data_IF_616600877005
#
_entry.id   IF_616600877005
#
_cell.length_a   1.000
_cell.length_b   1.000
_cell.length_c   1.000
_cell.angle_alpha   90.00
_cell.angle_beta   90.00
_cell.angle_gamma   90.00
#
_symmetry.space_group_name_H-M   'P 1'
#
loop_
_entity.id
_entity.type
_entity.pdbx_description
1 polymer ?
#
# COMPACT_ATOMS: atom_id res chain seq x y z
N UNK A 1 60.84 -40.53 -11.43
CA UNK A 1 59.68 -40.67 -9.83
C UNK A 1 58.47 -41.19 -10.50
N UNK A 2 58.34 -42.31 -9.94
CA UNK A 2 57.03 -43.30 -9.95
C UNK A 2 55.96 -42.80 -9.33
N UNK A 3 54.52 -42.74 -9.65
CA UNK A 3 53.34 -42.67 -9.43
C UNK A 3 52.87 -42.84 -8.00
N UNK A 4 52.29 -41.97 -7.11
CA UNK A 4 50.89 -42.51 -6.98
C UNK A 4 50.01 -41.43 -6.33
N UNK A 5 48.18 -41.70 -6.63
CA UNK A 5 47.01 -41.16 -6.06
C UNK A 5 46.65 -41.25 -4.87
N UNK A 6 46.13 -40.79 -3.46
CA UNK A 6 45.17 -41.51 -2.91
C UNK A 6 44.41 -40.01 -2.67
N UNK A 7 42.86 -40.29 -2.51
CA UNK A 7 42.38 -39.27 -1.76
C UNK A 7 40.78 -39.95 -0.93
N UNK A 8 40.39 -39.15 0.10
CA UNK A 8 38.78 -39.66 1.02
C UNK A 8 39.06 -40.42 1.89
N UNK A 9 37.89 -40.54 2.68
CA UNK A 9 37.41 -40.21 3.87
C UNK A 9 37.57 -41.47 5.27
N UNK A 10 36.34 -41.13 5.95
CA UNK A 10 35.08 -39.77 6.75
C UNK A 10 34.91 -40.86 7.76
N UNK A 11 34.58 -39.42 8.83
CA UNK A 11 33.32 -39.61 9.99
C UNK A 11 32.08 -38.43 9.84
N UNK A 12 31.22 -39.05 9.61
CA UNK A 12 29.91 -39.55 10.22
C UNK A 12 29.25 -38.32 11.78
N UNK A 13 28.03 -38.11 11.05
CA UNK A 13 26.62 -38.24 11.36
C UNK A 13 26.40 -38.99 12.72
N UNK A 14 25.21 -37.60 13.60
CA UNK A 14 24.69 -38.11 14.49
C UNK A 14 23.20 -37.50 14.23
N UNK A 15 21.99 -38.20 14.46
CA UNK A 15 20.50 -38.24 14.17
C UNK A 15 19.70 -37.48 15.45
N UNK A 16 19.05 -37.03 15.06
CA UNK A 16 17.78 -36.53 16.40
C UNK A 16 16.55 -36.17 15.90
N UNK A 17 15.26 -37.30 16.30
CA UNK A 17 14.26 -37.20 15.66
C UNK A 17 12.92 -36.87 16.84
N UNK A 18 12.73 -35.59 17.00
CA UNK A 18 11.56 -35.73 17.82
C UNK A 18 10.42 -34.17 17.08
N UNK A 19 9.54 -34.27 16.22
CA UNK A 19 8.11 -34.92 17.27
C UNK A 19 6.83 -33.71 17.16
N UNK A 20 5.84 -33.60 16.50
CA UNK A 20 4.94 -32.55 16.21
C UNK A 20 4.73 -31.70 17.75
N UNK A 21 4.21 -30.62 17.65
CA UNK A 21 3.20 -29.66 18.44
C UNK A 21 2.51 -28.82 17.24
N UNK A 22 0.73 -29.04 17.37
CA UNK A 22 0.06 -28.21 16.47
C UNK A 22 -0.27 -27.12 17.32
N UNK A 23 0.19 -25.70 16.46
CA UNK A 23 -0.18 -24.20 16.74
C UNK A 23 -1.05 -23.50 15.92
N UNK A 24 -2.28 -23.59 16.29
CA UNK A 24 -3.05 -22.75 15.78
C UNK A 24 -2.54 -20.95 16.21
N UNK A 25 -2.21 -19.94 15.09
CA UNK A 25 -2.45 -18.74 15.61
C UNK A 25 -2.83 -17.86 14.46
N UNK A 26 -3.63 -17.16 14.48
CA UNK A 26 -3.61 -15.40 13.29
C UNK A 26 -2.20 -15.14 13.45
N UNK A 27 -2.23 -13.90 12.49
CA UNK A 27 -0.75 -13.30 12.42
C UNK A 27 -1.49 -12.18 11.41
N UNK A 28 -0.86 -11.22 11.99
CA UNK A 28 -0.96 -9.59 11.49
C UNK A 28 -0.19 -9.10 10.91
N UNK A 29 -0.24 -8.68 9.40
CA UNK A 29 0.73 -8.00 8.71
C UNK A 29 1.19 -6.49 8.70
N UNK A 30 2.63 -6.03 9.00
CA UNK A 30 3.13 -4.94 9.03
C UNK A 30 3.83 -4.44 7.95
N UNK A 31 3.03 -3.06 7.41
CA UNK A 31 3.86 -2.61 6.08
C UNK A 31 4.70 -1.30 6.80
N UNK A 32 5.60 -1.25 6.34
CA UNK A 32 6.51 0.44 6.77
C UNK A 32 6.60 0.73 5.45
N UNK A 33 6.50 1.69 5.18
CA UNK A 33 6.64 2.52 4.17
C UNK A 33 7.63 4.37 4.05
N UNK A 34 8.21 4.63 3.51
CA UNK A 34 9.02 5.77 3.75
C UNK A 34 8.43 7.27 3.32
N UNK A 35 8.34 8.43 3.38
CA UNK A 35 7.88 9.82 3.53
C UNK A 35 8.75 11.08 3.33
N UNK A 36 9.27 11.21 2.04
CA UNK A 36 10.00 12.19 1.79
C UNK A 36 9.58 14.02 1.59
N UNK A 37 9.79 15.02 2.54
CA UNK A 37 9.73 16.46 2.85
C UNK A 37 10.32 17.47 1.52
N UNK A 38 9.12 18.16 1.66
CA UNK A 38 9.99 19.62 0.84
C UNK A 38 8.54 21.01 1.50
N UNK A 39 9.77 21.91 1.52
CA UNK A 39 9.31 22.67 2.68
C UNK A 39 8.62 23.55 2.34
N UNK A 40 6.99 24.26 2.61
CA UNK A 40 6.90 25.05 1.83
C UNK A 40 7.62 26.66 2.41
N UNK A 41 7.50 27.53 0.89
CA UNK A 41 7.66 29.09 1.69
C UNK A 41 6.48 30.08 2.37
N UNK A 42 6.43 30.72 2.88
CA UNK A 42 5.11 31.66 3.18
C UNK A 42 5.62 32.70 2.72
N UNK A 43 5.06 32.98 1.67
CA UNK A 43 4.59 34.85 1.17
C UNK A 43 4.17 35.33 1.91
N UNK A 44 4.35 36.29 2.78
CA UNK A 44 3.75 37.45 3.01
C UNK A 44 3.36 38.78 2.31
N UNK A 45 2.55 39.36 2.10
CA UNK A 45 2.42 40.76 1.45
C UNK A 45 1.61 41.74 2.58
N UNK A 46 1.48 42.89 2.49
CA UNK A 46 0.80 43.69 3.23
C UNK A 46 -0.20 44.71 2.37
N UNK A 47 -1.09 45.43 2.72
CA UNK A 47 -1.79 46.43 2.67
C UNK A 47 -2.09 46.87 1.65
N UNK A 48 -3.38 47.53 1.24
CA UNK A 48 -3.70 49.02 1.14
C UNK A 48 -5.29 48.56 1.09
N UNK A 49 -6.14 49.79 2.02
CA UNK A 49 -7.89 49.92 1.94
C UNK A 49 -7.89 50.64 0.42
N UNK A 50 -9.32 49.87 -0.92
CA UNK A 50 -10.04 49.90 -0.85
C UNK A 50 -11.61 49.42 -1.31
N UNK A 51 -12.86 50.49 -1.04
CA UNK A 51 -14.08 49.51 -0.65
C UNK A 51 -14.92 48.62 -1.87
N UNK A 52 -14.66 47.57 -1.55
CA UNK A 52 -15.63 46.51 -2.37
C UNK A 52 -17.04 46.10 -1.84
N UNK A 53 -17.96 46.21 -2.29
CA UNK A 53 -19.12 45.37 -1.85
C UNK A 53 -18.93 44.11 -1.39
N UNK A 54 -19.63 43.77 -0.51
CA UNK A 54 -19.63 42.06 0.10
C UNK A 54 -19.44 40.94 -1.04
N UNK A 55 -18.26 40.92 -1.60
CA UNK A 55 -18.12 39.52 -2.28
C UNK A 55 -18.12 38.62 -1.05
N UNK A 56 -18.53 37.33 -1.33
CA UNK A 56 -18.33 36.11 -0.66
C UNK A 56 -16.63 35.99 -0.62
N UNK A 57 -16.00 36.09 0.78
CA UNK A 57 -14.59 36.20 1.31
C UNK A 57 -14.85 34.51 0.97
N UNK A 58 -13.67 33.91 0.04
CA UNK A 58 -13.62 33.01 -0.20
C UNK A 58 -12.93 32.20 0.66
N UNK A 59 -13.28 30.94 2.05
CA UNK A 59 -12.77 31.11 2.53
C UNK A 59 -11.46 30.19 2.50
N UNK A 60 -10.29 30.86 3.38
CA UNK A 60 -9.10 30.68 2.90
C UNK A 60 -8.60 29.20 4.08
N UNK A 61 -9.42 27.83 3.21
CA UNK A 61 -9.16 27.15 4.13
C UNK A 61 -7.47 26.61 4.12
N UNK A 62 -7.18 26.60 5.09
CA UNK A 62 -5.34 25.97 5.28
C UNK A 62 -5.17 24.68 5.31
N UNK A 63 -3.92 24.50 4.40
CA UNK A 63 -4.10 22.95 3.77
C UNK A 63 -2.39 22.62 3.73
N UNK A 64 -1.83 21.46 4.45
CA UNK A 64 -0.61 21.03 3.99
C UNK A 64 -0.55 19.97 2.92
N UNK A 65 0.29 19.49 2.04
CA UNK A 65 0.41 19.21 0.70
C UNK A 65 1.50 17.55 1.35
N UNK A 66 1.22 16.40 1.44
CA UNK A 66 1.88 15.13 1.50
C UNK A 66 1.84 14.32 0.59
N UNK A 67 2.69 13.07 0.25
CA UNK A 67 2.53 12.20 -0.25
C UNK A 67 3.14 11.12 0.53
N UNK A 68 2.24 9.44 0.08
CA UNK A 68 2.51 8.56 0.73
C UNK A 68 3.28 7.22 -0.79
N UNK A 69 4.42 7.14 -1.12
CA UNK A 69 5.17 6.37 -1.74
C UNK A 69 4.57 7.56 -4.08
N UNK A 70 4.75 8.58 -3.56
CA UNK A 70 4.07 9.55 -4.69
C UNK A 70 2.67 9.54 -4.97
N UNK A 71 1.94 8.98 -4.42
CA UNK A 71 0.33 8.87 -4.05
C UNK A 71 -0.11 10.40 -3.66
N UNK A 72 -0.35 11.60 -3.72
CA UNK A 72 -0.68 13.07 -2.93
C UNK A 72 -1.63 13.41 -2.67
N UNK A 73 -1.64 13.64 -1.72
CA UNK A 73 -2.86 14.36 -0.91
C UNK A 73 -2.95 16.17 -0.62
N UNK A 74 -3.62 16.49 -0.52
CA UNK A 74 -4.31 18.00 0.37
C UNK A 74 -4.77 16.99 2.04
N UNK A 75 -4.06 17.63 2.62
CA UNK A 75 -4.51 17.45 4.00
C UNK A 75 -4.71 18.79 4.79
N UNK A 76 -6.40 18.83 5.42
CA UNK A 76 -6.83 19.87 6.28
C UNK A 76 -7.09 19.10 7.59
N UNK A 77 -6.61 20.58 8.35
CA UNK A 77 -7.22 19.99 10.00
C UNK A 77 -8.21 20.73 10.00
N UNK A 78 -9.67 19.68 10.33
CA UNK A 78 -10.88 19.52 9.96
C UNK A 78 -11.71 19.39 11.78
N UNK A 79 -10.46 19.27 12.74
CA UNK A 79 -11.02 18.88 13.96
C UNK A 79 -12.14 20.03 14.67
N UNK A 80 -12.20 20.73 13.94
CA UNK A 80 -12.99 21.85 14.74
C UNK A 80 -14.35 21.13 14.82
N UNK A 81 -15.28 20.77 13.48
CA UNK A 81 -16.49 19.72 12.40
C UNK A 81 -16.29 18.54 12.47
N UNK A 82 -17.38 17.68 12.58
CA UNK A 82 -17.56 16.39 11.97
C UNK A 82 -17.78 16.35 10.87
N UNK A 83 -17.80 17.60 10.03
CA UNK A 83 -18.34 17.55 8.49
C UNK A 83 -17.16 17.80 8.06
N UNK A 84 -16.81 17.40 6.79
CA UNK A 84 -15.70 18.00 5.95
C UNK A 84 -15.65 19.67 5.52
N UNK A 85 -14.75 20.45 5.56
CA UNK A 85 -15.23 22.07 5.39
C UNK A 85 -14.91 22.24 4.18
N UNK A 86 -14.92 21.11 3.07
CA UNK A 86 -15.23 21.07 1.90
C UNK A 86 -16.55 20.27 1.55
N UNK A 87 -17.19 20.33 0.31
CA UNK A 87 -17.56 19.53 -0.59
C UNK A 87 -16.89 18.95 -1.47
N UNK A 88 -17.63 17.18 -2.34
CA UNK A 88 -16.78 16.49 -3.18
C UNK A 88 -16.97 17.35 -4.26
N UNK A 89 -17.46 18.42 -4.58
CA UNK A 89 -17.20 19.24 -5.85
C UNK A 89 -16.52 20.36 -5.55
N UNK A 90 -15.52 20.31 -4.31
CA UNK A 90 -14.67 21.53 -4.32
C UNK A 90 -13.22 20.42 -4.05
N UNK A 91 -13.79 19.61 -3.47
CA UNK A 91 -12.64 18.12 -3.41
C UNK A 91 -11.76 18.27 -4.82
N UNK A 92 -12.57 17.88 -6.08
CA UNK A 92 -12.76 17.81 -7.19
C UNK A 92 -11.42 19.06 -8.19
N UNK A 93 -12.11 20.24 -7.65
CA UNK A 93 -11.23 21.55 -7.91
C UNK A 93 -10.24 21.66 -6.99
N UNK A 94 -9.90 21.60 -6.22
CA UNK A 94 -8.65 20.87 -5.04
C UNK A 94 -7.90 20.07 -5.91
N UNK A 95 -7.77 19.18 -6.03
CA UNK A 95 -7.47 18.11 -6.40
C UNK A 95 -6.86 18.29 -8.36
N UNK A 96 -7.92 19.07 -8.89
CA UNK A 96 -7.41 19.20 -10.58
C UNK A 96 -6.10 20.08 -10.45
N UNK A 97 -5.15 19.34 -11.30
CA UNK A 97 -3.69 19.37 -11.06
C UNK A 97 -3.35 20.70 -12.06
N UNK A 98 -3.93 21.04 -13.35
CA UNK A 98 -3.87 22.23 -14.36
C UNK A 98 -4.47 23.54 -13.24
N UNK A 99 -5.90 23.18 -12.56
CA UNK A 99 -6.37 24.71 -12.09
C UNK A 99 -6.32 24.79 -10.60
N UNK A 100 -6.06 23.76 -10.03
CA UNK A 100 -6.40 23.55 -8.35
C UNK A 100 -4.45 23.67 -7.79
N UNK A 101 -4.62 22.87 -6.93
CA UNK A 101 -3.37 22.44 -6.12
C UNK A 101 -3.30 21.12 -6.66
N UNK A 102 -3.64 20.66 -6.76
CA UNK A 102 -3.21 19.29 -7.70
C UNK A 102 -3.12 18.26 -7.14
N UNK A 103 -3.84 17.11 -6.51
CA UNK A 103 -3.74 15.78 -5.62
C UNK A 103 -4.53 14.44 -5.83
N UNK A 104 -4.37 13.47 -5.75
CA UNK A 104 -5.16 12.26 -6.07
C UNK A 104 -6.16 12.42 -5.08
N UNK A 105 -6.28 12.58 -3.72
CA UNK A 105 -7.25 13.51 -2.96
C UNK A 105 -7.59 13.89 -1.89
N UNK A 106 -8.19 14.96 -1.29
CA UNK A 106 -8.25 15.71 -0.12
C UNK A 106 -8.50 15.01 1.30
N UNK A 107 -7.39 15.29 2.08
CA UNK A 107 -8.01 13.96 3.31
C UNK A 107 -8.34 15.08 4.65
N UNK A 108 -9.17 14.44 5.49
CA UNK A 108 -9.57 15.58 6.49
C UNK A 108 -8.84 14.82 7.29
N UNK A 109 -8.43 15.34 8.71
CA UNK A 109 -8.31 15.09 9.90
C UNK A 109 -9.34 15.74 10.44
N UNK A 110 -10.53 14.65 11.15
CA UNK A 110 -11.95 15.31 11.84
C UNK A 110 -11.35 14.68 13.31
N UNK A 111 -12.47 15.45 14.03
CA UNK A 111 -12.70 14.94 15.71
C UNK A 111 -12.88 13.72 15.49
N UNK A 112 -12.54 12.45 16.43
CA UNK A 112 -13.21 11.25 16.85
C UNK A 112 -14.29 10.68 16.57
N UNK A 113 -15.10 9.97 16.27
CA UNK A 113 -16.54 9.43 16.47
C UNK A 113 -16.58 8.74 16.98
N UNK A 114 -15.42 7.80 17.34
CA UNK A 114 -15.96 6.89 18.86
C UNK A 114 -14.98 7.72 19.89
N UNK A 115 -14.91 7.25 21.56
CA UNK A 115 -14.17 7.88 21.96
C UNK A 115 -13.42 6.54 22.41
N UNK A 116 -12.72 6.07 21.84
CA UNK A 116 -11.68 5.10 21.73
C UNK A 116 -11.03 5.50 20.51
N UNK A 117 -11.18 6.09 19.68
CA UNK A 117 -10.52 6.70 18.69
C UNK A 117 -9.87 8.35 19.37
N UNK A 118 -8.23 8.33 18.69
CA UNK A 118 -8.16 9.86 18.78
C UNK A 118 -8.35 10.64 17.89
N UNK A 119 -8.68 10.62 16.73
CA UNK A 119 -9.14 11.34 15.55
C UNK A 119 -10.34 10.38 14.81
N UNK A 120 -10.75 10.99 13.95
CA UNK A 120 -11.52 10.70 12.42
C UNK A 120 -10.51 11.00 11.37
N UNK A 121 -10.92 9.99 10.75
CA UNK A 121 -10.70 10.61 8.89
C UNK A 121 -11.34 10.29 7.62
N UNK A 122 -11.85 11.24 6.95
CA UNK A 122 -12.59 11.21 5.66
C UNK A 122 -11.68 11.55 4.53
N UNK A 123 -11.90 11.14 3.59
CA UNK A 123 -10.88 11.19 2.13
C UNK A 123 -12.18 11.59 0.90
N UNK A 124 -11.91 12.76 0.48
CA UNK A 124 -12.90 12.79 -1.07
C UNK A 124 -11.42 12.56 -2.01
N UNK A 125 -11.94 11.13 -3.08
CA UNK A 125 -10.80 11.14 -4.17
C UNK A 125 -10.94 12.56 -5.42
N UNK A 126 -10.02 12.53 -6.46
CA UNK A 126 -9.55 13.90 -7.42
C UNK A 126 -11.09 13.86 -7.75
N UNK A 127 -11.66 12.45 -8.44
CA UNK A 127 -13.29 12.94 -8.68
C UNK A 127 -14.34 13.11 -7.78
N UNK A 128 -14.09 13.43 -6.70
CA UNK A 128 -15.02 14.03 -5.36
C UNK A 128 -15.58 12.33 -4.83
N UNK A 129 -15.53 11.23 -5.02
CA UNK A 129 -15.76 10.10 -4.97
C UNK A 129 -15.45 9.79 -2.88
N UNK A 130 -16.02 9.52 -2.38
CA UNK A 130 -15.64 9.25 -0.95
C UNK A 130 -15.20 7.52 -0.62
N UNK A 131 -14.27 7.10 -1.23
CA UNK A 131 -13.72 5.94 -0.13
C UNK A 131 -13.65 5.27 1.12
N UNK A 132 -14.03 4.35 1.64
CA UNK A 132 -13.65 3.98 2.96
C UNK A 132 -12.36 4.14 3.88
N UNK A 133 -11.44 3.59 3.03
CA UNK A 133 -9.81 4.17 3.52
C UNK A 133 -9.20 4.29 2.33
N UNK A 134 -7.91 4.92 2.89
CA UNK A 134 -6.41 4.39 1.62
C UNK A 134 -5.25 4.77 2.54
N UNK A 135 -4.81 3.38 2.68
CA UNK A 135 -3.48 2.74 2.98
C UNK A 135 -2.24 3.84 2.86
N UNK A 136 -2.12 4.67 2.16
CA UNK A 136 -1.38 6.03 1.75
C UNK A 136 -1.48 7.08 2.23
N UNK A 137 -3.07 7.47 2.42
CA UNK A 137 -3.75 9.16 2.89
C UNK A 137 -3.10 8.55 4.41
N UNK A 138 -3.58 6.99 5.13
CA UNK A 138 -3.83 7.23 6.66
C UNK A 138 -2.24 7.34 6.98
N UNK A 139 -1.45 6.68 6.59
CA UNK A 139 0.39 7.48 6.67
C UNK A 139 0.19 8.52 6.95
N UNK A 140 0.07 9.46 5.63
CA UNK A 140 0.50 11.33 5.39
C UNK A 140 -0.36 11.74 6.84
N UNK A 141 -1.76 10.98 7.21
CA UNK A 141 -2.59 11.39 8.39
C UNK A 141 -1.99 11.89 9.39
N UNK A 142 -1.43 10.44 10.14
CA UNK A 142 -0.22 9.91 11.50
C UNK A 142 0.59 11.10 11.60
N UNK A 143 1.13 10.86 10.16
CA UNK A 143 2.53 12.38 9.90
C UNK A 143 1.85 13.43 10.28
N UNK A 144 0.93 14.20 9.64
CA UNK A 144 0.22 15.57 9.95
C UNK A 144 -0.17 15.74 11.11
N UNK A 145 -0.72 14.77 11.78
CA UNK A 145 -0.95 14.91 13.44
C UNK A 145 0.28 15.83 13.81
N UNK A 146 1.03 14.22 14.04
CA UNK A 146 2.52 14.48 14.57
C UNK A 146 3.02 16.47 14.27
N UNK A 147 3.21 16.73 13.09
CA UNK A 147 3.67 17.69 12.59
C UNK A 147 2.68 19.04 13.06
N UNK A 148 1.60 18.78 13.82
CA UNK A 148 0.32 19.43 13.91
C UNK A 148 0.67 19.77 15.67
N UNK A 149 1.79 18.83 16.44
CA UNK A 149 1.96 18.65 17.73
C UNK A 149 0.86 17.93 18.23
N UNK A 150 -0.03 16.51 17.67
CA UNK A 150 -0.76 16.09 18.11
C UNK A 150 -0.29 14.92 18.53
N UNK A 151 -0.45 14.03 19.55
CA UNK A 151 -0.35 12.82 19.88
C UNK A 151 -1.56 12.15 20.48
N UNK A 152 -1.57 10.43 19.83
CA UNK A 152 -2.74 9.65 20.34
C UNK A 152 -2.59 9.24 21.83
N UNK A 153 -3.93 8.97 22.50
CA UNK A 153 -3.95 8.38 23.64
C UNK A 153 -2.64 7.68 24.40
N UNK A 154 -1.95 6.71 23.45
CA UNK A 154 -0.62 5.42 23.42
C UNK A 154 0.31 6.17 22.72
N UNK A 155 1.68 6.50 22.94
CA UNK A 155 2.59 7.25 22.72
C UNK A 155 2.99 6.17 21.43
N UNK A 156 3.87 7.09 20.46
CA UNK A 156 3.98 6.45 19.10
C UNK A 156 2.74 5.82 18.11
N UNK A 157 1.27 5.71 18.50
CA UNK A 157 0.19 5.45 17.86
C UNK A 157 -0.46 6.25 17.72
N UNK A 158 -1.77 6.44 16.53
CA UNK A 158 -2.99 7.23 16.46
C UNK A 158 -3.91 6.29 16.54
N UNK A 159 -4.79 6.25 16.97
CA UNK A 159 -6.39 5.06 16.87
C UNK A 159 -7.37 6.17 15.79
N UNK A 160 -7.44 5.66 14.29
CA UNK A 160 -7.92 6.88 13.55
C UNK A 160 -9.22 6.02 13.06
N UNK A 161 -10.51 6.82 13.32
CA UNK A 161 -12.00 6.00 13.13
C UNK A 161 -11.81 6.53 11.57
N UNK A 162 -12.25 5.83 10.58
CA UNK A 162 -11.97 5.36 9.17
C UNK A 162 -13.73 5.08 8.82
N UNK A 163 -13.99 4.72 7.26
CA UNK A 163 -15.00 4.40 6.55
C UNK A 163 -14.33 2.52 6.91
N UNK A 164 -13.63 2.30 6.81
CA UNK A 164 -13.83 1.11 7.19
C UNK A 164 -13.10 0.44 8.70
N UNK A 165 -14.01 1.45 9.40
CA UNK A 165 -13.28 0.98 10.96
C UNK A 165 -12.25 1.76 11.46
N UNK A 166 -11.52 1.15 12.38
CA UNK A 166 -10.28 1.58 13.22
C UNK A 166 -9.72 0.82 12.87
N UNK A 167 -8.46 2.58 12.35
CA UNK A 167 -7.25 1.71 11.77
C UNK A 167 -6.16 2.82 12.62
N UNK A 168 -5.18 2.00 13.10
CA UNK A 168 -4.07 1.90 13.96
C UNK A 168 -2.79 2.26 13.49
N UNK A 169 -1.92 3.50 12.67
CA UNK A 169 -0.87 3.81 12.13
C UNK A 169 0.08 4.13 13.58
N UNK A 170 1.01 3.20 13.62
CA UNK A 170 2.10 3.34 14.32
C UNK A 170 3.56 4.09 13.90
N UNK A 171 3.67 5.26 14.16
CA UNK A 171 4.91 5.79 14.34
C UNK A 171 5.75 6.80 15.63
N UNK A 172 6.78 5.69 15.29
CA UNK A 172 8.02 6.42 16.55
C UNK A 172 8.04 7.16 16.70
N UNK A 173 8.36 8.06 17.58
CA UNK A 173 8.77 9.85 17.83
C UNK A 173 9.78 10.19 17.22
N UNK A 174 9.62 11.31 16.26
CA UNK A 174 10.88 11.25 15.24
C UNK A 174 11.59 10.61 13.97
N UNK A 175 10.79 9.60 13.85
CA UNK A 175 10.55 8.68 12.78
C UNK A 175 9.76 9.42 11.30
N UNK A 176 10.56 9.31 10.17
CA UNK A 176 9.82 9.71 8.89
C UNK A 176 8.76 8.14 8.32
N UNK A 177 9.01 7.24 8.91
CA UNK A 177 8.06 5.77 8.48
C UNK A 177 6.64 5.97 9.04
N UNK A 178 5.89 5.56 8.89
CA UNK A 178 4.45 4.96 9.56
C UNK A 178 4.38 3.87 9.18
N UNK A 179 4.27 3.14 10.52
CA UNK A 179 3.98 1.79 10.00
C UNK A 179 2.43 1.42 10.57
N UNK A 180 1.73 0.47 9.84
CA UNK A 180 0.36 -0.02 9.52
C UNK A 180 0.03 -1.08 9.55
N UNK A 181 -0.47 -1.76 10.34
CA UNK A 181 -1.52 -2.98 10.28
C UNK A 181 -2.72 -3.17 8.81
N UNK A 182 -2.03 -3.74 8.05
CA UNK A 182 -2.86 -4.31 7.15
C UNK A 182 -4.19 -5.70 7.40
N UNK A 183 -4.04 -5.67 8.44
CA UNK A 183 -4.99 -7.30 8.99
C UNK A 183 -4.50 -8.38 8.75
N UNK A 184 -5.65 -9.36 8.47
CA UNK A 184 -4.66 -10.96 8.05
C UNK A 184 -5.19 -11.13 6.54
N UNK A 185 -4.66 -11.48 5.93
CA UNK A 185 -4.60 -11.49 4.35
C UNK A 185 -5.83 -13.02 4.28
N UNK A 186 -6.36 -12.77 3.34
CA UNK A 186 -7.56 -13.71 2.99
C UNK A 186 -6.90 -14.46 1.25
N UNK A 187 -6.61 -15.98 1.92
CA UNK A 187 -5.90 -16.67 0.83
C UNK A 187 -6.91 -18.16 -0.09
N UNK A 188 -8.39 -17.72 0.36
CA UNK A 188 -9.14 -18.85 -0.31
C UNK A 188 -9.65 -18.32 -1.46
N UNK A 189 -9.37 -18.95 -2.62
CA UNK A 189 -10.14 -18.36 -3.95
C UNK A 189 -11.35 -17.72 -3.95
N UNK A 190 -12.35 -18.47 -3.55
CA UNK A 190 -13.64 -17.60 -3.14
C UNK A 190 -13.89 -16.24 -2.81
N UNK A 191 -12.69 -16.10 -1.88
CA UNK A 191 -12.69 -15.23 -0.86
C UNK A 191 -11.54 -14.25 -1.57
N UNK A 192 -10.94 -14.53 -2.57
CA UNK A 192 -9.97 -13.11 -3.25
C UNK A 192 -11.04 -13.42 -4.72
N UNK A 193 -12.05 -13.37 -4.40
CA UNK A 193 -12.80 -13.75 -6.11
C UNK A 193 -11.75 -14.38 -7.01
N UNK A 194 -11.53 -15.86 -7.53
CA UNK A 194 -10.42 -16.08 -8.57
C UNK A 194 -11.17 -17.69 -8.69
N UNK A 195 -10.95 -17.80 -10.15
CA UNK A 195 -11.12 -18.84 -10.79
C UNK A 195 -9.73 -19.91 -10.61
N UNK A 196 -8.82 -19.33 -10.66
CA UNK A 196 -7.58 -20.02 -10.19
C UNK A 196 -7.20 -20.78 -8.87
N UNK A 197 -7.07 -22.34 -8.82
CA UNK A 197 -6.61 -22.61 -7.42
C UNK A 197 -5.14 -23.05 -6.79
N UNK A 198 -5.18 -21.58 -6.18
CA UNK A 198 -4.12 -21.41 -5.36
C UNK A 198 -4.13 -21.32 -4.14
N UNK A 199 -4.99 -22.84 -4.06
CA UNK A 199 -5.14 -23.44 -2.43
C UNK A 199 -3.64 -24.17 -1.77
N UNK A 200 -3.36 -24.06 -0.62
CA UNK A 200 -2.47 -24.72 0.13
C UNK A 200 -1.86 -26.28 -0.65
N UNK A 201 -3.04 -26.85 -1.07
CA UNK A 201 -3.15 -28.58 -1.90
C UNK A 201 -2.41 -28.36 -3.02
N UNK A 202 -2.28 -27.21 -3.82
CA UNK A 202 -1.61 -26.92 -5.11
C UNK A 202 -0.20 -25.79 -4.54
N UNK A 203 0.49 -26.19 -3.46
CA UNK A 203 1.62 -25.08 -3.00
C UNK A 203 1.46 -23.44 -3.59
N UNK A 204 -0.41 -23.10 -3.47
CA UNK A 204 -0.86 -21.75 -3.46
C UNK A 204 -0.46 -21.19 -4.80
N UNK A 205 -0.28 -21.78 -5.80
CA UNK A 205 -0.28 -21.50 -7.49
C UNK A 205 -0.49 -22.21 -8.28
N UNK A 206 -0.98 -21.38 -9.13
CA UNK A 206 -2.04 -21.77 -10.30
C UNK A 206 -1.39 -21.59 -11.54
N UNK A 207 -1.59 -21.72 -12.93
CA UNK A 207 -1.33 -21.13 -14.38
C UNK A 207 -2.22 -20.65 -14.85
N UNK A 208 -2.30 -19.41 -15.40
CA UNK A 208 -2.98 -18.86 -15.99
C UNK A 208 -2.49 -18.81 -17.73
N UNK A 209 -3.30 -19.17 -18.27
CA UNK A 209 -2.82 -19.90 -19.61
C UNK A 209 -3.32 -18.65 -20.93
N UNK A 210 -1.86 -18.42 -22.21
CA UNK A 210 -2.12 -18.02 -22.95
C UNK A 210 -2.49 -16.17 -22.79
N UNK A 211 -2.33 -15.62 -21.73
CA UNK A 211 -2.52 -14.08 -21.39
C UNK A 211 -0.76 -13.36 -22.01
N UNK A 212 -1.06 -12.20 -22.69
CA UNK A 212 -0.06 -11.77 -23.13
C UNK A 212 0.82 -12.40 -23.91
N UNK A 213 0.49 -13.78 -24.66
CA UNK A 213 0.99 -15.02 -25.41
C UNK A 213 2.01 -15.71 -24.63
N UNK A 214 1.70 -15.98 -23.77
CA UNK A 214 2.01 -16.95 -22.46
C UNK A 214 1.74 -17.20 -21.73
N UNK A 215 1.95 -18.35 -20.84
CA UNK A 215 1.28 -19.18 -19.70
C UNK A 215 2.29 -18.00 -18.22
N UNK A 216 1.69 -17.94 -17.42
CA UNK A 216 1.92 -17.65 -16.13
C UNK A 216 1.39 -18.09 -14.86
N UNK A 217 2.08 -18.33 -13.62
CA UNK A 217 1.97 -18.70 -12.74
C UNK A 217 1.63 -17.71 -12.00
N UNK A 218 0.88 -17.84 -11.17
CA UNK A 218 0.04 -16.54 -9.86
C UNK A 218 0.08 -17.43 -9.12
N UNK A 219 0.10 -16.70 -7.88
CA UNK A 219 -0.32 -16.51 -6.66
C UNK A 219 -1.72 -15.65 -6.19
N UNK A 220 -2.81 -16.19 -5.49
CA UNK A 220 -3.66 -14.98 -5.40
C UNK A 220 -3.74 -14.92 -4.03
N UNK A 221 -3.99 -13.68 -3.81
CA UNK A 221 -3.72 -12.69 -2.52
C UNK A 221 -4.93 -12.25 -2.23
N UNK A 222 -6.33 -12.05 -1.36
CA UNK A 222 -6.93 -10.90 -0.85
C UNK A 222 -6.26 -9.75 0.42
N UNK A 223 -5.99 -8.62 0.47
CA UNK A 223 -6.20 -7.66 1.23
C UNK A 223 -7.22 -6.76 1.43
N UNK A 224 -8.19 -7.59 1.24
CA UNK A 224 -9.94 -6.84 1.39
C UNK A 224 -10.24 -6.67 -0.45
N UNK A 225 -9.15 -6.76 -1.25
CA UNK A 225 -9.08 -6.22 -2.66
C UNK A 225 -8.42 -7.42 -3.26
N UNK A 226 -8.77 -7.89 -4.33
CA UNK A 226 -7.88 -9.44 -5.56
C UNK A 226 -6.83 -8.70 -5.67
N UNK A 227 -5.49 -9.57 -5.47
CA UNK A 227 -4.27 -9.20 -5.95
C UNK A 227 -4.00 -10.91 -6.63
N UNK A 228 -3.25 -10.42 -7.70
CA UNK A 228 -2.64 -11.53 -8.45
C UNK A 228 -1.21 -11.50 -8.83
N UNK A 229 -0.38 -12.12 -8.00
CA UNK A 229 1.25 -12.18 -8.18
C UNK A 229 1.63 -13.41 -8.64
N UNK A 230 2.69 -12.67 -9.46
CA UNK A 230 3.51 -13.46 -10.15
C UNK A 230 5.15 -13.50 -10.28
N UNK A 231 5.96 -14.06 -9.77
CA UNK A 231 7.96 -13.84 -9.68
C UNK A 231 7.99 -14.35 -10.96
N UNK A 232 8.78 -13.49 -11.71
CA UNK A 232 9.48 -13.19 -13.12
C UNK A 232 11.19 -13.01 -12.75
N UNK A 233 11.95 -13.59 -13.72
CA UNK A 233 13.00 -13.48 -13.89
C UNK A 233 13.69 -11.99 -13.90
N UNK A 234 14.51 -10.98 -14.02
CA UNK A 234 14.66 -9.75 -14.44
C UNK A 234 14.43 -9.48 -15.66
N UNK A 235 14.87 -10.33 -16.38
CA UNK A 235 14.64 -9.64 -18.06
C UNK A 235 13.16 -9.90 -18.33
N UNK A 236 12.06 -11.01 -17.71
CA UNK A 236 11.06 -10.52 -17.82
C UNK A 236 10.19 -9.74 -16.98
N UNK A 237 10.82 -8.98 -16.14
CA UNK A 237 10.71 -7.98 -15.59
C UNK A 237 10.68 -6.63 -16.43
N UNK A 238 11.80 -6.83 -16.79
CA UNK A 238 12.37 -5.64 -17.51
C UNK A 238 11.56 -5.11 -18.88
N UNK A 239 11.18 -6.42 -19.73
CA UNK A 239 10.10 -6.52 -20.51
C UNK A 239 8.71 -6.38 -20.36
N UNK A 240 8.58 -6.52 -18.91
CA UNK A 240 6.89 -6.08 -18.74
C UNK A 240 6.74 -4.89 -18.06
N UNK A 241 7.97 -3.72 -17.47
CA UNK A 241 8.40 -2.64 -17.48
C UNK A 241 7.61 -1.81 -19.25
N UNK A 242 8.30 -2.19 -19.85
CA UNK A 242 8.56 -2.04 -21.23
C UNK A 242 6.53 -1.58 -22.02
N UNK A 243 5.95 -2.82 -21.32
CA UNK A 243 4.72 -3.32 -22.18
C UNK A 243 3.60 -3.14 -21.36
N UNK A 244 3.66 -2.67 -20.04
CA UNK A 244 2.49 -3.05 -18.56
C UNK A 244 1.17 -2.44 -19.24
N UNK A 245 1.60 -1.26 -19.92
CA UNK A 245 0.48 -0.21 -20.21
C UNK A 245 0.02 -0.78 -21.43
N UNK A 246 0.16 -1.57 -22.20
CA UNK A 246 -0.80 -2.90 -23.14
C UNK A 246 -1.14 -3.98 -22.94
N UNK A 247 -1.03 -4.26 -21.76
CA UNK A 247 -0.93 -6.03 -21.53
C UNK A 247 -1.72 -6.33 -19.97
N UNK A 248 -1.64 -5.40 -19.57
CA UNK A 248 -2.05 -5.06 -18.20
C UNK A 248 -3.45 -5.10 -18.19
N UNK A 249 -4.29 -4.48 -18.78
CA UNK A 249 -5.51 -4.47 -18.70
C UNK A 249 -6.53 -6.28 -19.24
N UNK A 250 -5.24 -7.13 -19.84
CA UNK A 250 -5.83 -8.28 -20.53
C UNK A 250 -5.60 -9.24 -18.75
N UNK A 251 -5.05 -8.67 -18.05
CA UNK A 251 -4.56 -9.57 -16.88
C UNK A 251 -6.21 -8.83 -15.71
N UNK A 252 -6.41 -7.99 -15.55
CA UNK A 252 -6.90 -7.03 -14.69
C UNK A 252 -8.10 -7.46 -15.06
N UNK A 253 -8.69 -7.70 -16.25
CA UNK A 253 -9.76 -7.53 -17.00
C UNK A 253 -10.14 -9.60 -17.25
N UNK A 254 -9.51 -10.62 -16.82
CA UNK A 254 -9.10 -11.94 -16.87
C UNK A 254 -10.34 -12.72 -16.84
N UNK A 255 -11.03 -13.38 -17.50
CA UNK A 255 -12.27 -14.56 -16.80
C UNK A 255 -12.05 -15.10 -15.48
N UNK A 256 -10.79 -15.23 -15.16
CA UNK A 256 -11.13 -16.15 -14.01
C UNK A 256 -10.71 -15.21 -12.70
N UNK A 257 -10.87 -13.89 -13.35
CA UNK A 257 -10.84 -12.51 -11.53
C UNK A 257 -12.35 -12.34 -11.91
N UNK A 258 -13.93 -12.87 -11.55
CA UNK A 258 -14.65 -12.28 -11.82
C UNK A 258 -15.20 -10.65 -11.20
N UNK A 259 -14.37 -9.91 -10.16
CA UNK A 259 -14.31 -8.75 -9.99
C UNK A 259 -12.76 -8.17 -10.11
N UNK A 260 -12.68 -8.54 -11.40
CA UNK A 260 -11.23 -8.06 -11.88
C UNK A 260 -10.08 -8.48 -11.22
N UNK A 261 -8.53 -7.62 -10.63
CA UNK A 261 -7.66 -8.09 -10.04
C UNK A 261 -6.60 -6.87 -10.22
N UNK A 262 -5.85 -6.53 -9.19
CA UNK A 262 -4.72 -5.98 -9.55
C UNK A 262 -3.51 -7.32 -9.91
N UNK A 263 -2.73 -6.67 -10.47
CA UNK A 263 -1.33 -7.88 -10.55
C UNK A 263 -0.56 -7.39 -10.51
N UNK A 264 0.67 -8.03 -10.00
CA UNK A 264 2.03 -7.71 -9.37
C UNK A 264 2.86 -8.59 -10.28
N UNK A 265 3.82 -7.78 -10.58
CA UNK A 265 5.01 -8.60 -11.41
C UNK A 265 6.39 -8.33 -10.78
N UNK A 266 6.61 -9.18 -9.95
CA UNK A 266 7.51 -9.60 -9.27
C UNK A 266 8.60 -10.04 -9.56
N UNK A 267 10.11 -9.52 -9.33
CA UNK A 267 11.46 -9.86 -9.52
C UNK A 267 11.92 -9.82 -8.31
N UNK A 268 12.59 -10.95 -7.72
CA UNK A 268 13.26 -11.48 -6.62
C UNK A 268 14.58 -11.19 -6.60
N UNK A 269 14.71 -10.44 -5.86
CA UNK A 269 16.52 -10.22 -5.39
C UNK A 269 17.28 -10.77 -4.26
N UNK A 270 16.37 -11.21 -3.60
CA UNK A 270 16.89 -11.83 -2.32
C UNK A 270 15.73 -12.04 -1.66
N UNK A 271 15.70 -13.01 -0.22
CA UNK A 271 14.94 -13.53 0.24
C UNK A 271 14.37 -12.06 1.57
N UNK A 272 14.87 -11.43 1.60
CA UNK A 272 14.53 -9.98 2.36
C UNK A 272 14.60 -8.94 1.12
N UNK A 273 14.40 -8.90 -0.04
CA UNK A 273 14.34 -7.47 -1.26
C UNK A 273 13.54 -8.04 -2.51
N UNK A 274 12.58 -7.14 -3.15
CA UNK A 274 12.10 -7.56 -4.10
C UNK A 274 11.80 -6.29 -4.98
N UNK A 275 11.45 -6.31 -6.51
CA UNK A 275 11.26 -5.33 -7.29
C UNK A 275 9.87 -5.51 -7.62
N UNK A 276 8.58 -4.79 -7.64
CA UNK A 276 7.66 -5.13 -7.91
C UNK A 276 7.00 -3.98 -8.79
N UNK A 277 6.24 -4.34 -9.73
CA UNK A 277 5.82 -3.66 -10.92
C UNK A 277 3.80 -3.94 -10.47
N UNK A 278 3.28 -2.81 -10.99
CA UNK A 278 1.70 -3.24 -10.62
C UNK A 278 0.62 -2.60 -11.57
N UNK A 279 -0.28 -3.29 -12.06
CA UNK A 279 -1.60 -2.91 -12.71
C UNK A 279 -2.38 -2.91 -11.93
N UNK A 280 -3.10 -1.48 -11.22
CA UNK A 280 -4.10 -1.64 -10.52
C UNK A 280 -5.28 -1.71 -10.96
N UNK A 281 -6.38 -2.54 -10.60
CA UNK A 281 -7.66 -2.64 -11.00
C UNK A 281 -8.35 -1.29 -11.03
N UNK A 282 -8.86 -1.01 -12.33
CA UNK A 282 -9.28 0.51 -12.80
C UNK A 282 -8.10 1.58 -12.53
N UNK A 283 -7.45 2.06 -11.90
CA UNK A 283 -6.46 2.58 -12.13
C UNK A 283 -5.39 2.56 -12.91
N UNK A 284 -4.63 1.48 -13.81
CA UNK A 284 -3.81 1.11 -14.17
C UNK A 284 -2.85 1.08 -13.75
N UNK A 285 -1.32 1.60 -14.44
CA UNK A 285 -0.01 1.48 -14.13
C UNK A 285 0.15 2.65 -13.19
N UNK A 286 0.57 2.20 -11.72
CA UNK A 286 0.30 3.33 -10.35
C UNK A 286 2.09 3.26 -10.42
N UNK A 287 2.76 4.19 -9.24
CA UNK A 287 3.93 4.58 -8.92
C UNK A 287 3.94 3.52 -7.49
N UNK A 288 2.62 3.44 -6.37
CA UNK A 288 2.75 2.56 -5.47
C UNK A 288 1.10 1.79 -5.23
N UNK A 289 1.62 0.76 -5.21
CA UNK A 289 0.11 0.08 -4.09
C UNK A 289 0.29 -0.72 -2.65
N UNK A 290 -0.10 0.08 -1.86
CA UNK A 290 0.45 -0.53 -0.41
C UNK A 290 -0.33 -1.65 -0.28
N UNK A 291 -1.34 -2.33 -0.93
CA UNK A 291 -1.85 -3.83 -0.54
C UNK A 291 -1.54 -4.39 -1.54
N UNK A 292 -1.02 -4.19 -2.29
CA UNK A 292 -0.17 -5.01 -3.76
C UNK A 292 1.09 -5.60 -3.17
N UNK A 293 1.95 -4.39 -1.94
CA UNK A 293 3.22 -4.55 -1.72
C UNK A 293 2.81 -5.83 -0.39
N UNK A 294 1.75 -5.28 0.33
CA UNK A 294 1.76 -6.73 1.43
C UNK A 294 0.83 -8.03 0.73
N UNK A 295 0.41 -8.41 -0.22
CA UNK A 295 0.21 -8.99 -0.85
C UNK A 295 1.48 -9.91 -1.67
N UNK A 296 2.04 -9.33 -1.99
CA UNK A 296 3.50 -9.57 -2.50
C UNK A 296 4.48 -9.98 -1.31
N UNK A 297 4.48 -10.37 -0.39
CA UNK A 297 5.18 -10.81 1.01
C UNK A 297 4.30 -11.53 1.24
N UNK A 298 3.05 -11.74 1.19
CA UNK A 298 2.66 -12.88 1.99
C UNK A 298 2.84 -13.67 0.84
N UNK A 299 2.18 -13.76 -0.41
CA UNK A 299 2.75 -14.36 -1.64
C UNK A 299 4.52 -15.16 -2.06
N UNK A 300 5.07 -14.75 -1.15
CA UNK A 300 6.67 -14.56 -1.18
C UNK A 300 7.02 -15.73 -0.45
N UNK A 301 5.91 -15.51 0.55
CA UNK A 301 5.98 -16.66 2.53
C UNK A 301 5.37 -17.82 1.88
N UNK A 302 4.27 -17.93 1.36
CA UNK A 302 3.70 -18.57 0.53
C UNK A 302 4.02 -19.80 -0.27
N UNK A 303 5.30 -19.58 -1.29
CA UNK A 303 6.02 -20.23 -2.00
C UNK A 303 7.76 -20.17 -1.51
N UNK A 304 7.87 -20.00 -0.24
CA UNK A 304 9.27 -20.26 0.09
C UNK A 304 10.30 -19.55 -0.07
N UNK A 305 10.22 -18.36 -0.84
CA UNK A 305 11.00 -17.15 -1.39
C UNK A 305 11.08 -16.23 0.07
N UNK A 306 10.11 -15.64 0.36
CA UNK A 306 10.81 -15.10 2.05
C UNK A 306 10.61 -15.57 3.40
N UNK A 307 11.37 -15.42 4.28
CA UNK A 307 10.88 -16.26 5.66
C UNK A 307 9.65 -15.71 6.20
N UNK A 308 9.16 -16.16 6.87
CA UNK A 308 7.87 -15.47 7.87
C UNK A 308 8.51 -14.49 9.03
N UNK A 309 7.78 -13.85 9.48
CA UNK A 309 8.09 -12.58 10.26
C UNK A 309 9.26 -12.19 10.70
N UNK A 310 9.86 -12.09 9.05
CA UNK A 310 11.36 -11.35 9.20
C UNK A 310 11.05 -10.26 7.87
N UNK A 311 11.26 -8.79 8.32
CA UNK A 311 11.35 -7.73 7.03
C UNK A 311 11.83 -7.89 5.75
N UNK A 312 10.62 -7.07 4.71
CA UNK A 312 11.05 -7.31 3.75
C UNK A 312 10.85 -6.10 3.50
N UNK A 313 11.94 -5.62 2.32
CA UNK A 313 11.83 -4.68 1.27
C UNK A 313 11.32 -4.81 -0.22
N UNK A 314 10.16 -3.76 -0.15
CA UNK A 314 9.54 -4.22 -1.68
C UNK A 314 9.85 -2.80 -2.67
N UNK A 315 10.59 -2.93 -3.93
CA UNK A 315 10.70 -1.48 -4.17
C UNK A 315 9.80 -1.41 -5.47
N UNK A 316 8.91 -0.41 -5.38
CA UNK A 316 7.54 0.11 -6.10
C UNK A 316 8.42 1.00 -6.91
N UNK A 317 7.87 1.61 -8.32
CA UNK A 317 8.34 2.11 -9.37
C UNK A 317 8.75 4.01 -8.41
N UNK A 318 10.26 4.21 -8.53
CA UNK A 318 10.73 5.34 -8.07
C UNK A 318 10.90 5.03 -5.82
N UNK A 319 9.90 4.13 -5.74
CA UNK A 319 10.38 4.24 -3.87
C UNK A 319 10.29 2.77 -3.31
N UNK A 320 10.25 3.34 -1.97
CA UNK A 320 9.88 1.92 -1.12
C UNK A 320 9.57 2.00 0.03
#
# INVERSE_FOLDING_TARGET
MYSRSALTPPTSQILGFASAAAIHNRSHFLSNASCSFQRPRVVSTRSRNRNFVHANIASMTAFRKYHGLGNDFVLIDNRHDAAPVLTPVEAEKVCNRNTGVGADGVIFLLPPSNPSSDFGMRLYNSDGTEPEMCGNGIRCLARFAADLGLHGKTPGKYVVDTGAGEIVPEMEPGSEEVRVDMGTPILEPQNVPTKLNTTEANGYQDVLKGVAGRDWTFVCVSMGNPHAITFVTKKEYDDMDSRLEAVGPDFENHSVFPQRTNTEFVFERSKTEFDMLVWERGAGRTMACGTGACAVLVAAVLTGRADKDVPVIIHLPGVT
#
